data_IF_179151204488
#
_entry.id   IF_179151204488
#
_cell.length_a   1.000
_cell.length_b   1.000
_cell.length_c   1.000
_cell.angle_alpha   90.00
_cell.angle_beta   90.00
_cell.angle_gamma   90.00
#
_symmetry.space_group_name_H-M   'P 1'
#
loop_
_entity.id
_entity.type
_entity.pdbx_description
1 polymer ?
#
# COMPACT_ATOMS: atom_id res chain seq x y z
N UNK A 1 -9.10 18.11 -16.27
CA UNK A 1 -8.99 17.87 -14.80
C UNK A 1 -7.22 17.81 -15.34
N UNK A 2 -6.95 16.77 -15.85
CA UNK A 2 -5.63 16.66 -16.07
C UNK A 2 -4.80 17.34 -16.67
N UNK A 3 -5.14 17.87 -17.75
CA UNK A 3 -4.76 19.16 -18.98
C UNK A 3 -4.60 20.68 -18.21
N UNK A 4 -6.10 20.80 -17.06
CA UNK A 4 -6.32 21.49 -16.69
C UNK A 4 -5.76 22.65 -15.44
N UNK A 5 -5.18 21.55 -14.96
CA UNK A 5 -4.81 21.16 -12.99
C UNK A 5 -3.15 20.73 -13.34
N UNK A 6 -2.30 20.66 -14.08
CA UNK A 6 -1.25 20.03 -14.12
C UNK A 6 -0.37 19.67 -12.88
N UNK A 7 -0.30 21.14 -12.13
CA UNK A 7 -0.03 21.41 -10.35
C UNK A 7 1.75 22.34 -10.72
N UNK A 8 2.22 22.17 -9.79
CA UNK A 8 3.55 22.22 -9.76
C UNK A 8 4.43 21.57 -10.47
N UNK A 9 4.96 21.67 -11.30
CA UNK A 9 5.53 20.96 -12.14
C UNK A 9 7.27 20.41 -11.75
N UNK A 10 8.07 21.50 -10.95
CA UNK A 10 8.86 21.77 -10.60
C UNK A 10 8.87 21.67 -8.95
N UNK A 11 9.47 20.87 -7.92
CA UNK A 11 8.95 20.48 -6.53
C UNK A 11 10.61 21.65 -6.01
N UNK A 12 9.70 23.00 -5.86
CA UNK A 12 10.18 24.05 -5.04
C UNK A 12 10.16 23.99 -3.78
N UNK A 13 9.74 23.68 -3.63
CA UNK A 13 9.24 23.79 -1.71
C UNK A 13 8.21 24.40 -0.95
N UNK A 14 8.15 25.31 -1.87
CA UNK A 14 7.25 26.55 -1.40
C UNK A 14 5.86 25.67 -1.38
N UNK A 15 5.43 26.56 -0.31
CA UNK A 15 3.51 26.36 -0.49
C UNK A 15 2.64 26.38 -1.52
N UNK A 16 2.10 25.49 -1.86
CA UNK A 16 1.42 25.47 -3.41
C UNK A 16 -0.01 24.95 -2.88
N UNK A 17 -0.56 26.50 -3.41
CA UNK A 17 -2.36 25.98 -3.31
C UNK A 17 -2.80 26.14 -4.85
N UNK A 18 -3.82 25.22 -5.48
CA UNK A 18 -4.41 25.37 -6.65
C UNK A 18 -5.51 26.33 -6.97
N UNK A 19 -5.12 27.29 -7.43
CA UNK A 19 -6.21 28.63 -7.85
C UNK A 19 -7.26 27.72 -8.43
N UNK A 20 -8.74 28.23 -8.08
CA UNK A 20 -9.78 28.05 -9.53
C UNK A 20 -9.32 29.22 -10.77
N UNK A 21 -8.74 28.23 -11.75
CA UNK A 21 -8.42 28.46 -13.43
C UNK A 21 -9.72 29.19 -13.39
N UNK A 22 -9.99 30.77 -14.77
CA UNK A 22 -11.02 31.45 -15.24
C UNK A 22 -12.01 30.40 -16.04
N UNK A 23 -11.51 28.80 -16.03
CA UNK A 23 -12.46 28.08 -16.88
C UNK A 23 -14.07 27.62 -16.17
N UNK A 24 -14.88 26.84 -16.77
CA UNK A 24 -15.74 26.70 -15.99
C UNK A 24 -15.95 25.88 -14.91
N UNK A 25 -14.79 24.88 -14.95
CA UNK A 25 -14.53 23.56 -13.65
C UNK A 25 -13.30 23.98 -12.71
N UNK A 26 -14.30 23.90 -10.96
CA UNK A 26 -13.26 23.86 -10.29
C UNK A 26 -12.01 22.85 -9.94
N UNK A 27 -11.40 23.23 -9.26
CA UNK A 27 -10.24 21.96 -9.31
C UNK A 27 -11.11 20.76 -8.04
N UNK A 28 -10.40 19.74 -8.21
CA UNK A 28 -10.90 18.83 -7.43
C UNK A 28 -10.53 18.79 -6.29
N UNK A 29 -11.25 18.93 -4.95
CA UNK A 29 -11.39 18.62 -3.84
C UNK A 29 -11.72 17.93 -2.94
N UNK A 30 -10.23 17.77 -2.33
CA UNK A 30 -9.64 16.73 -1.43
C UNK A 30 -9.83 16.89 0.09
N UNK A 31 -9.84 15.98 0.86
CA UNK A 31 -9.86 16.25 2.16
C UNK A 31 -8.52 14.61 2.77
N UNK A 32 -7.35 15.83 3.69
CA UNK A 32 -6.51 14.62 4.20
C UNK A 32 -7.03 13.63 5.37
N UNK A 33 -7.54 12.60 5.25
CA UNK A 33 -7.27 11.77 6.16
C UNK A 33 -5.95 11.10 7.12
N UNK A 34 -5.83 11.59 7.98
CA UNK A 34 -4.48 10.94 8.94
C UNK A 34 -4.96 9.68 9.41
N UNK A 35 -5.75 9.86 10.01
CA UNK A 35 -6.42 8.26 10.27
C UNK A 35 -5.86 8.48 11.97
N UNK A 36 -4.71 7.76 12.85
CA UNK A 36 -4.24 7.61 14.02
C UNK A 36 -2.57 7.96 14.41
N UNK A 37 -2.44 8.41 12.74
CA UNK A 37 -1.30 9.21 13.13
C UNK A 37 -1.20 10.27 13.92
N UNK A 38 -0.43 10.59 14.57
CA UNK A 38 -0.05 11.81 15.03
C UNK A 38 0.57 12.89 14.50
N UNK A 39 -0.24 14.11 14.67
CA UNK A 39 0.32 15.43 13.70
C UNK A 39 1.19 16.42 14.17
N UNK A 40 2.52 15.25 13.90
CA UNK A 40 3.75 16.28 14.34
C UNK A 40 4.56 16.87 12.41
N UNK A 41 5.28 17.93 13.28
CA UNK A 41 5.92 18.90 12.02
C UNK A 41 6.64 17.77 11.19
N UNK A 42 7.23 17.49 10.18
CA UNK A 42 7.48 16.98 9.44
C UNK A 42 6.90 15.09 9.23
N UNK A 43 6.00 14.96 9.70
CA UNK A 43 5.09 13.64 9.12
C UNK A 43 5.06 13.32 7.56
N UNK A 44 5.79 12.23 7.50
CA UNK A 44 5.69 11.74 5.89
C UNK A 44 4.43 12.27 5.29
N UNK A 45 3.25 11.82 5.98
CA UNK A 45 1.97 11.79 5.68
C UNK A 45 1.64 13.47 4.51
N UNK A 46 2.34 14.27 5.62
CA UNK A 46 2.44 15.66 4.95
C UNK A 46 3.17 15.62 4.04
N UNK A 47 4.28 14.86 3.73
CA UNK A 47 4.80 14.69 2.25
C UNK A 47 3.99 14.13 1.37
N UNK A 48 3.16 12.96 1.79
CA UNK A 48 2.33 12.40 0.23
C UNK A 48 1.16 13.88 0.08
N UNK A 49 0.54 14.56 1.00
CA UNK A 49 0.12 15.81 1.04
C UNK A 49 0.85 17.20 0.04
N UNK A 50 2.04 16.90 0.52
CA UNK A 50 2.70 18.04 -0.43
C UNK A 50 2.70 17.50 -1.72
N UNK A 51 3.33 15.88 -2.09
CA UNK A 51 2.98 15.68 -3.64
C UNK A 51 1.62 15.88 -4.10
N UNK A 52 0.24 15.34 -3.46
CA UNK A 52 -1.16 15.37 -3.85
C UNK A 52 -1.12 17.29 -4.55
N UNK A 53 -0.67 18.22 -3.63
CA UNK A 53 -1.01 19.39 -4.16
C UNK A 53 -0.30 19.84 -5.04
N UNK A 54 1.35 19.00 -5.78
CA UNK A 54 1.81 19.34 -6.58
C UNK A 54 1.69 19.26 -7.84
N UNK A 55 0.58 17.83 -7.51
CA UNK A 55 0.12 17.27 -8.35
C UNK A 55 -1.45 17.78 -8.97
N UNK A 56 -1.55 18.87 -8.71
CA UNK A 56 -2.48 19.63 -8.98
C UNK A 56 -4.35 19.42 -7.84
N UNK A 57 -3.86 18.69 -6.82
CA UNK A 57 -5.58 18.25 -5.82
C UNK A 57 -5.58 19.61 -5.32
N UNK A 58 -6.90 20.37 -5.29
CA UNK A 58 -7.33 20.76 -4.21
C UNK A 58 -7.33 19.93 -2.51
N UNK A 59 -6.60 20.74 -1.80
CA UNK A 59 -6.72 20.40 -0.19
C UNK A 59 -6.48 20.95 0.85
N UNK A 60 -7.36 21.53 1.79
CA UNK A 60 -6.95 22.47 2.42
C UNK A 60 -5.96 22.44 3.85
N UNK A 61 -4.99 23.33 4.01
CA UNK A 61 -3.71 22.82 4.49
C UNK A 61 -3.69 24.18 5.09
N UNK A 62 -1.98 23.81 5.73
CA UNK A 62 -1.40 25.35 6.36
C UNK A 62 -0.17 24.46 6.20
N UNK A 63 0.82 25.28 6.23
CA UNK A 63 2.31 25.09 5.95
C UNK A 63 3.19 24.67 6.94
N UNK A 64 2.20 24.91 8.41
CA UNK A 64 3.03 25.02 9.90
C UNK A 64 3.44 23.28 10.37
N UNK A 65 3.11 22.50 9.40
CA UNK A 65 3.22 20.82 9.21
C UNK A 65 4.34 20.02 8.84
N UNK A 66 4.98 21.09 7.88
CA UNK A 66 5.99 20.98 6.57
C UNK A 66 6.83 21.19 7.42
N UNK A 67 7.64 19.77 6.65
CA UNK A 67 9.47 19.90 6.97
C UNK A 67 10.04 21.71 7.02
N UNK A 68 10.58 22.31 7.44
CA UNK A 68 11.44 23.31 7.45
C UNK A 68 10.33 24.48 8.20
N UNK A 69 9.55 24.03 8.72
CA UNK A 69 8.38 25.58 9.62
C UNK A 69 9.37 25.24 10.93
N UNK A 70 9.49 26.93 11.01
CA UNK A 70 9.90 27.40 12.48
C UNK A 70 8.61 27.86 13.04
N UNK A 71 8.71 27.59 14.58
CA UNK A 71 7.59 28.23 15.47
C UNK A 71 7.88 29.60 15.31
N UNK A 72 9.46 29.92 15.66
CA UNK A 72 9.45 31.10 15.96
C UNK A 72 9.38 31.94 15.07
N UNK A 73 10.06 31.61 13.60
CA UNK A 73 10.25 33.09 12.81
C UNK A 73 8.25 33.15 12.26
N UNK A 74 7.86 31.71 12.40
CA UNK A 74 6.10 31.37 11.37
C UNK A 74 5.99 30.99 10.16
N UNK A 75 7.75 31.14 9.39
CA UNK A 75 7.84 30.79 8.40
C UNK A 75 8.36 29.48 7.92
N UNK A 76 7.92 29.01 6.53
CA UNK A 76 8.70 27.87 6.10
C UNK A 76 9.68 28.26 5.64
N UNK A 77 10.67 27.69 5.59
CA UNK A 77 11.81 27.59 5.07
C UNK A 77 11.82 26.59 3.41
N UNK A 78 11.44 26.70 2.54
CA UNK A 78 11.52 26.18 1.62
C UNK A 78 12.82 25.39 0.96
N UNK A 79 13.48 26.18 0.96
CA UNK A 79 15.01 25.29 0.88
C UNK A 79 15.25 23.76 1.33
N UNK A 80 14.79 24.16 2.78
CA UNK A 80 14.65 22.96 3.89
C UNK A 80 14.13 22.10 3.25
N UNK A 81 12.57 22.63 2.87
CA UNK A 81 11.44 21.71 2.61
C UNK A 81 11.95 20.88 1.01
N UNK A 82 12.71 21.46 0.27
CA UNK A 82 13.20 21.36 -1.06
C UNK A 82 14.26 19.98 -0.86
N UNK A 83 14.81 20.17 0.07
CA UNK A 83 16.45 19.01 0.41
C UNK A 83 15.47 17.46 0.41
N UNK A 84 14.12 17.95 1.46
CA UNK A 84 13.74 16.96 2.15
C UNK A 84 12.73 15.93 0.65
N UNK A 85 12.09 17.10 -0.20
CA UNK A 85 11.19 16.29 -1.21
C UNK A 85 12.26 15.28 -1.95
N UNK A 86 13.43 15.89 -2.07
CA UNK A 86 14.56 15.40 -3.24
C UNK A 86 15.73 14.05 -2.53
N UNK A 87 15.48 13.90 -0.96
CA UNK A 87 15.88 13.07 -0.17
C UNK A 87 17.32 13.31 0.20
N UNK A 88 17.84 15.22 0.19
CA UNK A 88 18.95 15.09 0.48
C UNK A 88 19.02 14.88 1.80
N UNK A 89 18.83 14.45 3.68
CA UNK A 89 18.56 14.23 4.23
C UNK A 89 19.37 12.76 4.21
N UNK A 90 18.62 12.04 3.10
CA UNK A 90 19.21 10.59 3.44
C UNK A 90 20.74 10.56 2.67
N UNK A 91 20.93 11.25 1.41
CA UNK A 91 22.24 11.77 1.07
C UNK A 91 23.68 11.89 2.22
N UNK A 92 22.70 12.90 3.00
CA UNK A 92 24.01 13.27 3.94
C UNK A 92 24.07 12.02 5.18
N UNK A 93 23.13 11.48 5.49
CA UNK A 93 23.45 10.88 6.12
C UNK A 93 23.89 9.19 5.82
N UNK A 94 24.05 9.11 4.33
CA UNK A 94 25.04 8.11 3.63
C UNK A 94 26.32 8.36 3.46
N UNK A 95 26.33 10.00 3.74
CA UNK A 95 27.49 10.37 3.26
C UNK A 95 28.76 10.27 4.47
N UNK A 96 27.52 10.78 6.02
CA UNK A 96 28.45 10.40 7.79
C UNK A 96 29.04 9.05 7.47
N UNK A 97 27.95 8.20 7.12
CA UNK A 97 28.10 6.80 7.72
C UNK A 97 29.09 6.24 7.12
N UNK A 98 29.27 6.61 5.66
CA UNK A 98 30.14 6.22 4.81
C UNK A 98 31.65 6.33 5.25
N UNK A 99 31.88 7.60 5.76
CA UNK A 99 33.39 8.70 6.64
C UNK A 99 32.95 7.49 7.81
N UNK A 100 32.27 7.77 8.61
CA UNK A 100 32.26 7.14 10.47
C UNK A 100 31.99 5.54 10.12
N UNK A 101 31.35 5.01 9.85
CA UNK A 101 30.74 3.61 10.00
C UNK A 101 30.48 2.63 8.77
N UNK A 102 31.46 2.01 7.93
CA UNK A 102 30.87 1.75 7.20
C UNK A 102 30.38 0.16 6.72
N UNK A 103 30.43 -0.37 7.93
CA UNK A 103 29.68 -1.86 8.41
C UNK A 103 28.42 -1.26 8.63
N UNK A 104 27.96 -0.24 9.31
CA UNK A 104 26.19 0.39 9.48
C UNK A 104 25.90 0.68 7.81
N UNK A 105 26.83 1.34 6.93
CA UNK A 105 26.19 1.73 5.69
C UNK A 105 26.09 0.38 5.16
N UNK A 106 26.72 -0.54 4.69
CA UNK A 106 26.63 -1.34 3.83
C UNK A 106 25.56 -2.25 4.81
N UNK A 107 25.16 -2.46 6.11
CA UNK A 107 24.02 -3.29 6.17
C UNK A 107 22.70 -2.32 5.98
N UNK A 108 22.41 -0.99 6.04
CA UNK A 108 21.06 -0.16 6.16
C UNK A 108 21.21 0.03 4.90
N UNK A 109 22.21 0.27 3.98
CA UNK A 109 22.09 1.09 2.31
C UNK A 109 22.63 -0.47 1.21
N UNK A 110 22.28 -1.72 1.77
CA UNK A 110 22.44 -2.83 0.78
C UNK A 110 21.78 -2.87 -0.17
N UNK A 111 20.39 -2.49 -0.05
CA UNK A 111 19.80 -2.47 -1.38
C UNK A 111 19.84 -1.28 -2.37
N UNK A 112 20.49 -0.20 -2.07
CA UNK A 112 21.24 0.92 -2.80
C UNK A 112 22.18 0.54 -3.57
N UNK A 113 23.31 -0.29 -2.39
CA UNK A 113 24.42 -0.76 -3.35
C UNK A 113 24.52 -1.80 -4.28
N UNK A 114 23.53 -2.50 -4.23
CA UNK A 114 23.00 -3.42 -5.34
C UNK A 114 22.67 -2.93 -6.58
N UNK A 115 21.87 -1.64 -6.29
CA UNK A 115 21.03 -0.77 -7.26
C UNK A 115 22.40 -0.28 -8.04
N UNK A 116 23.41 0.14 -7.11
CA UNK A 116 24.66 1.17 -7.94
C UNK A 116 24.37 2.47 -7.87
N UNK A 117 22.95 2.94 -6.34
CA UNK A 117 22.86 4.39 -6.14
C UNK A 117 23.83 4.72 -4.98
N UNK A 118 24.18 5.58 -5.26
CA UNK A 118 25.18 6.43 -4.15
C UNK A 118 24.46 7.91 -4.11
N UNK A 119 24.96 8.32 -3.40
CA UNK A 119 24.58 9.79 -2.37
C UNK A 119 24.02 10.46 -3.52
N UNK A 120 24.93 10.83 -4.06
CA UNK A 120 24.61 12.12 -5.12
C UNK A 120 23.55 11.83 -5.90
N UNK A 121 23.49 10.69 -6.35
CA UNK A 121 22.94 9.70 -7.43
C UNK A 121 21.15 10.23 -7.08
N UNK A 122 21.17 10.47 -5.67
CA UNK A 122 19.28 10.54 -5.21
C UNK A 122 18.36 11.62 -6.01
N UNK A 123 18.85 12.41 -5.61
CA UNK A 123 18.29 13.72 -6.32
C UNK A 123 17.63 13.60 -8.00
N UNK A 124 18.81 13.11 -8.76
CA UNK A 124 18.41 12.58 -9.91
C UNK A 124 17.18 11.57 -10.41
N UNK A 125 17.57 11.13 -9.39
CA UNK A 125 16.48 9.50 -9.76
C UNK A 125 15.08 9.80 -9.12
N UNK A 126 15.02 10.92 -7.87
CA UNK A 126 13.50 11.85 -7.76
C UNK A 126 12.82 13.01 -9.05
N UNK A 127 14.30 12.93 -9.48
CA UNK A 127 13.09 13.91 -10.16
C UNK A 127 13.16 12.72 -11.39
N UNK A 128 14.19 11.91 -12.12
CA UNK A 128 13.34 10.90 -13.18
C UNK A 128 12.15 10.55 -12.84
N UNK A 129 11.96 10.15 -11.41
CA UNK A 129 10.85 9.37 -11.02
C UNK A 129 9.06 10.43 -11.27
N UNK A 130 9.48 11.63 -10.77
CA UNK A 130 8.41 12.52 -10.63
C UNK A 130 8.28 12.73 -11.98
N UNK A 131 8.87 12.81 -13.30
CA UNK A 131 9.00 12.65 -14.41
C UNK A 131 8.16 11.43 -15.10
N UNK A 132 7.93 10.28 -14.76
CA UNK A 132 7.77 9.21 -15.36
C UNK A 132 6.75 9.14 -15.19
N UNK A 133 6.55 9.53 -13.63
CA UNK A 133 4.43 9.63 -13.05
C UNK A 133 4.13 10.60 -13.56
N UNK A 134 4.33 10.93 -13.98
CA UNK A 134 3.40 12.74 -15.03
C UNK A 134 3.23 12.04 -16.04
N UNK A 135 4.52 11.40 -17.17
CA UNK A 135 4.15 10.93 -18.01
C UNK A 135 3.28 9.33 -18.76
N UNK A 136 3.47 8.84 -17.13
CA UNK A 136 2.05 7.82 -17.34
C UNK A 136 1.44 7.45 -15.90
N UNK A 137 0.79 7.81 -15.22
CA UNK A 137 -0.16 7.77 -14.00
C UNK A 137 -0.73 6.46 -13.75
N UNK A 138 -0.69 5.47 -14.84
CA UNK A 138 -1.55 4.42 -14.57
C UNK A 138 -1.27 3.61 -13.99
N UNK A 139 -2.03 3.26 -12.92
CA UNK A 139 -1.56 1.93 -12.01
C UNK A 139 -1.54 0.42 -12.93
N UNK A 140 -0.84 -0.15 -13.10
CA UNK A 140 -0.02 -1.09 -13.41
C UNK A 140 -0.62 -2.42 -12.33
N UNK A 141 -1.75 -3.19 -12.30
CA UNK A 141 -2.52 -4.23 -11.63
C UNK A 141 -1.24 -5.65 -11.61
N UNK A 142 -1.18 -5.96 -10.51
CA UNK A 142 -0.16 -7.04 -10.47
C UNK A 142 -1.20 -8.31 -11.07
N UNK A 143 0.26 -9.14 -11.90
CA UNK A 143 -0.71 -10.28 -12.26
C UNK A 143 -0.43 -11.24 -11.02
N UNK A 144 -1.95 -11.67 -11.03
CA UNK A 144 -2.02 -12.59 -9.60
C UNK A 144 -1.91 -13.87 -9.90
N UNK A 145 -1.03 -14.99 -9.41
CA UNK A 145 -0.96 -16.18 -9.48
C UNK A 145 -2.88 -16.60 -9.78
N UNK A 146 -2.92 -17.54 -10.81
CA UNK A 146 -4.24 -17.92 -10.71
C UNK A 146 -4.50 -18.93 -9.06
N UNK A 147 -5.69 -18.89 -8.70
CA UNK A 147 -6.42 -19.43 -7.37
C UNK A 147 -5.89 -20.66 -7.61
N UNK A 148 -5.21 -21.54 -6.62
CA UNK A 148 -4.73 -22.87 -6.77
C UNK A 148 -6.28 -23.66 -6.60
N UNK A 149 -6.53 -24.37 -7.07
CA UNK A 149 -7.79 -25.12 -7.00
C UNK A 149 -8.14 -25.79 -6.06
N UNK A 150 -8.95 -25.90 -5.18
CA UNK A 150 -9.41 -26.00 -3.95
C UNK A 150 -9.56 -27.60 -4.34
N UNK A 151 -8.74 -28.63 -4.00
CA UNK A 151 -9.10 -30.71 -3.80
C UNK A 151 -10.12 -30.40 -2.66
N UNK A 152 -11.85 -30.58 -3.53
CA UNK A 152 -12.74 -31.36 -3.17
C UNK A 152 -12.20 -32.36 -2.63
N UNK A 153 -11.73 -33.17 -1.32
CA UNK A 153 -11.71 -34.56 -0.92
C UNK A 153 -13.04 -34.92 -0.84
N UNK A 154 -13.36 -35.43 -2.06
CA UNK A 154 -14.71 -37.13 -1.86
C UNK A 154 -14.82 -37.44 -0.43
N UNK A 155 -15.14 -36.87 0.43
CA UNK A 155 -15.18 -38.47 1.89
C UNK A 155 -15.98 -39.67 0.97
N UNK A 156 -16.29 -40.38 0.91
CA UNK A 156 -16.18 -41.12 0.18
C UNK A 156 -17.27 -41.84 1.16
N UNK A 157 -18.75 -41.21 1.68
CA UNK A 157 -19.34 -41.24 2.65
C UNK A 157 -20.61 -42.80 2.04
N UNK A 158 -20.01 -43.02 0.85
CA UNK A 158 -21.17 -43.79 -0.22
C UNK A 158 -21.38 -45.11 0.28
N UNK A 159 -20.42 -45.97 0.52
CA UNK A 159 -19.92 -46.98 0.63
C UNK A 159 -20.63 -47.45 2.23
N UNK A 160 -20.31 -46.45 3.27
CA UNK A 160 -20.61 -47.01 4.56
C UNK A 160 -22.58 -47.41 4.45
N UNK A 161 -23.10 -45.82 3.60
CA UNK A 161 -24.71 -45.82 3.49
C UNK A 161 -25.18 -47.26 3.10
N UNK A 162 -24.61 -47.61 1.87
CA UNK A 162 -25.22 -48.76 1.26
C UNK A 162 -24.71 -50.09 1.60
N UNK A 163 -23.59 -50.13 2.61
CA UNK A 163 -23.86 -51.36 3.80
C UNK A 163 -24.71 -51.75 4.15
N UNK A 164 -25.25 -50.32 5.16
CA UNK A 164 -25.90 -50.27 6.12
C UNK A 164 -27.65 -50.76 5.85
N UNK A 165 -27.76 -50.12 4.76
CA UNK A 165 -28.77 -50.43 3.52
C UNK A 165 -29.54 -51.88 3.46
N UNK A 166 -28.49 -52.12 2.87
CA UNK A 166 -28.52 -54.07 2.58
C UNK A 166 -28.63 -54.64 3.45
N UNK A 167 -27.90 -54.51 5.01
CA UNK A 167 -28.03 -55.11 5.71
C UNK A 167 -29.22 -55.38 6.65
N UNK A 168 -30.14 -54.32 7.07
CA UNK A 168 -31.17 -54.04 7.27
C UNK A 168 -32.15 -54.79 7.14
N UNK A 169 -32.37 -55.36 6.38
CA UNK A 169 -33.87 -55.77 5.68
C UNK A 169 -33.52 -57.33 5.89
N UNK A 170 -32.14 -58.15 6.06
CA UNK A 170 -31.71 -59.88 6.39
C UNK A 170 -31.91 -59.92 7.56
N UNK A 171 -31.88 -58.47 8.38
CA UNK A 171 -31.89 -58.65 9.76
C UNK A 171 -33.52 -59.27 10.31
N UNK A 172 -34.33 -58.45 9.50
CA UNK A 172 -35.88 -58.33 10.10
C UNK A 172 -36.26 -59.65 9.55
N UNK A 173 -36.41 -60.17 8.22
CA UNK A 173 -36.26 -61.53 7.85
C UNK A 173 -35.95 -62.32 9.07
N UNK A 174 -34.60 -62.50 9.45
CA UNK A 174 -34.29 -63.60 10.43
C UNK A 174 -34.82 -63.61 11.72
N UNK A 175 -35.30 -62.59 12.10
CA UNK A 175 -36.32 -62.27 13.43
C UNK A 175 -37.65 -62.06 13.41
N UNK A 176 -38.27 -62.14 12.55
CA UNK A 176 -39.62 -62.84 11.76
C UNK A 176 -39.28 -64.51 11.51
N UNK A 177 -38.68 -64.85 11.20
CA UNK A 177 -37.97 -66.55 10.74
C UNK A 177 -38.28 -67.01 12.24
N UNK A 178 -37.42 -66.44 13.19
CA UNK A 178 -37.27 -67.28 14.86
C UNK A 178 -38.46 -66.50 14.96
N UNK A 179 -39.27 -66.08 15.05
CA UNK A 179 -40.74 -65.57 15.49
C UNK A 179 -41.85 -67.00 15.91
N UNK A 180 -41.65 -67.09 13.74
CA UNK A 180 -42.66 -68.13 13.03
C UNK A 180 -41.94 -69.69 14.00
N UNK A 181 -40.82 -69.76 14.29
CA UNK A 181 -40.41 -71.31 14.71
C UNK A 181 -40.61 -70.96 16.27
N UNK A 182 -40.78 -70.35 17.09
CA UNK A 182 -40.94 -70.13 18.41
C UNK A 182 -42.96 -70.36 18.40
N UNK A 183 -43.70 -70.05 17.47
CA UNK A 183 -45.06 -70.43 17.04
C UNK A 183 -45.36 -71.74 16.73
N UNK A 184 -44.56 -72.29 16.58
CA UNK A 184 -45.04 -73.45 15.71
C UNK A 184 -44.74 -74.56 16.94
N UNK A 185 -43.96 -74.47 17.37
CA UNK A 185 -43.94 -75.36 18.79
C UNK A 185 -44.92 -75.32 20.41
N UNK A 186 -46.26 -74.93 19.87
CA UNK A 186 -46.99 -74.67 20.77
C UNK A 186 -48.08 -75.44 20.89
#
# INVERSE_FOLDING_TARGET
MDDEYEGNVEATGEDYSVEPAKSRRRPFRTLLDIGLVRTTIGNRVFGALKGALDGGLDIPHSEKRFVGFSKDSKQLDAEVHRKYIYGDHIAAYMTTLMEDEPEKYRSHFSDYIKKGLEADGLEEMYKKVHAAIRADPTAKKSEKEPTKEHKRYHLNLDVHFTIIVLLYPFQILYMQFLSSMKQSRN
#
